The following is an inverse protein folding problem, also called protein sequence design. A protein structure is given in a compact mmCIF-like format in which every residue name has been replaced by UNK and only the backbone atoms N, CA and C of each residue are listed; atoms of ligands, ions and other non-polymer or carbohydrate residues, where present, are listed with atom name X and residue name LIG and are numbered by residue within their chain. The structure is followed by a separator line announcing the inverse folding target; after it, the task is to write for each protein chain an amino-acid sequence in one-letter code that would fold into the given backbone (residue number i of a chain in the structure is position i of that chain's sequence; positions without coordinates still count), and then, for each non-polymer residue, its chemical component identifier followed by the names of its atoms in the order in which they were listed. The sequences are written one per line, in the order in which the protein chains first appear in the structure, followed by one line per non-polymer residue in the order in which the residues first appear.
data_IF_513543017816
#
_entry.id   IF_513543017816
#
_cell.length_a   1.000
_cell.length_b   1.000
_cell.length_c   1.000
_cell.angle_alpha   90.00
_cell.angle_beta   90.00
_cell.angle_gamma   90.00
#
_symmetry.space_group_name_H-M   'P 1'
#
loop_
_entity.id
_entity.type
_entity.pdbx_description
1 polymer ?
#
# COMPACT_ATOMS: atom_id res chain seq x y z
N UNK A 1 11.81 -0.96 2.81
CA UNK A 1 13.17 -0.59 3.68
C UNK A 1 14.31 0.04 2.75
N UNK A 2 14.86 -0.47 1.56
CA UNK A 2 15.91 0.14 0.68
C UNK A 2 14.91 1.15 0.15
N UNK A 3 13.75 1.11 -0.69
CA UNK A 3 13.25 1.93 -1.22
C UNK A 3 12.92 3.61 -0.91
N UNK A 4 12.52 2.75 0.49
CA UNK A 4 11.98 4.38 1.40
C UNK A 4 13.37 4.99 1.67
N UNK A 5 14.47 4.61 1.83
CA UNK A 5 15.46 5.23 2.65
C UNK A 5 16.14 6.21 1.19
N UNK A 6 15.65 5.44 -0.15
CA UNK A 6 16.50 6.37 -1.65
C UNK A 6 15.47 7.04 -1.67
N UNK A 7 14.30 7.06 -1.35
CA UNK A 7 13.29 8.29 -1.44
C UNK A 7 13.53 8.99 -0.63
N UNK A 8 14.12 8.86 0.30
CA UNK A 8 14.04 10.13 1.91
C UNK A 8 15.63 10.96 1.12
N UNK A 9 16.78 9.56 1.02
CA UNK A 9 17.95 10.25 0.13
C UNK A 9 17.73 11.17 -0.83
N UNK A 10 16.67 10.97 -1.75
CA UNK A 10 16.34 11.67 -2.80
C UNK A 10 15.82 13.32 -2.49
N UNK A 11 14.95 13.25 -1.68
CA UNK A 11 14.46 14.47 -1.36
C UNK A 11 15.66 15.32 -0.38
N UNK A 12 16.48 14.56 0.30
CA UNK A 12 17.84 15.65 1.18
C UNK A 12 18.40 15.85 0.12
N UNK A 13 18.46 15.23 -0.75
CA UNK A 13 19.34 15.92 -1.84
C UNK A 13 18.96 16.82 -2.39
N UNK A 14 17.53 16.83 -3.01
CA UNK A 14 16.47 17.78 -3.71
C UNK A 14 16.98 19.25 -2.53
N UNK A 15 16.67 18.91 -1.31
CA UNK A 15 16.71 19.93 -0.37
C UNK A 15 17.71 20.85 -0.37
N UNK A 16 19.32 20.15 0.03
CA UNK A 16 21.05 20.62 -0.09
C UNK A 16 21.34 21.11 -1.32
N UNK A 17 20.21 20.91 -2.58
CA UNK A 17 20.86 21.07 -3.94
C UNK A 17 19.89 22.56 -4.38
N UNK A 18 18.42 22.50 -4.50
CA UNK A 18 18.01 22.91 -4.78
C UNK A 18 17.57 24.40 -3.61
N UNK A 19 17.66 24.09 -1.95
CA UNK A 19 17.54 25.50 -1.26
C UNK A 19 18.81 26.08 -0.73
N UNK A 20 20.25 25.15 -0.27
CA UNK A 20 20.81 25.75 0.18
C UNK A 20 22.01 25.98 -0.64
N UNK A 21 22.44 25.25 -1.83
CA UNK A 21 23.96 25.83 -2.63
C UNK A 21 23.52 26.56 -4.05
N UNK A 22 22.02 26.98 -4.38
CA UNK A 22 21.53 27.48 -5.15
C UNK A 22 22.30 27.37 -6.39
N UNK A 23 22.90 26.31 -6.87
CA UNK A 23 23.73 26.49 -8.43
C UNK A 23 23.44 26.61 -9.43
N UNK A 24 23.91 27.06 -10.30
CA UNK A 24 23.08 27.18 -12.11
C UNK A 24 22.52 26.25 -12.48
N UNK A 25 23.37 24.85 -12.15
CA UNK A 25 22.23 23.75 -12.42
C UNK A 25 21.66 23.16 -12.02
N UNK A 26 21.04 24.06 -10.97
CA UNK A 26 19.65 23.49 -10.28
C UNK A 26 18.46 22.85 -10.53
N UNK A 27 17.97 23.09 -11.93
CA UNK A 27 17.05 22.92 -12.66
C UNK A 27 16.84 21.30 -12.86
N UNK A 28 18.14 21.16 -13.87
CA UNK A 28 18.46 19.56 -14.27
C UNK A 28 18.43 18.61 -13.01
N UNK A 29 19.21 19.28 -11.84
CA UNK A 29 19.24 18.24 -10.76
C UNK A 29 17.93 17.99 -10.20
N UNK A 30 17.10 18.77 -10.30
CA UNK A 30 15.65 18.77 -9.83
C UNK A 30 14.77 18.30 -10.30
N UNK A 31 15.23 17.87 -11.78
CA UNK A 31 13.89 17.19 -12.65
C UNK A 31 15.00 16.24 -12.65
N UNK A 32 16.49 15.74 -12.43
CA UNK A 32 17.05 14.20 -12.39
C UNK A 32 16.13 13.30 -11.22
N UNK A 33 16.05 14.47 -10.11
CA UNK A 33 15.92 13.91 -8.69
C UNK A 33 14.53 13.13 -8.97
N UNK A 34 13.46 14.19 -9.46
CA UNK A 34 12.14 13.95 -9.39
C UNK A 34 11.78 13.02 -10.29
N UNK A 35 12.03 12.53 -11.16
CA UNK A 35 12.44 11.19 -12.17
C UNK A 35 13.10 10.15 -11.48
N UNK A 36 14.23 9.92 -10.56
CA UNK A 36 14.23 8.91 -9.86
C UNK A 36 13.60 8.90 -8.52
N UNK A 37 13.12 9.71 -8.33
CA UNK A 37 12.18 9.61 -7.27
C UNK A 37 10.53 8.66 -8.06
N UNK A 38 10.25 8.95 -8.72
CA UNK A 38 9.42 8.29 -9.66
C UNK A 38 9.25 7.19 -10.25
N UNK A 39 10.83 6.98 -10.57
CA UNK A 39 11.40 5.71 -11.03
C UNK A 39 11.60 4.26 -9.55
N UNK A 40 11.63 5.18 -8.24
CA UNK A 40 11.96 4.22 -6.75
C UNK A 40 10.91 3.57 -6.44
N UNK A 41 9.80 4.82 -6.77
CA UNK A 41 8.16 4.52 -6.11
C UNK A 41 8.06 3.37 -6.97
N UNK A 42 7.58 3.80 -8.30
CA UNK A 42 7.33 2.53 -9.02
C UNK A 42 7.84 0.90 -8.99
N UNK A 43 9.19 0.88 -8.87
CA UNK A 43 10.30 -0.40 -8.47
C UNK A 43 9.91 -0.88 -6.95
N UNK A 44 9.18 0.17 -5.88
CA UNK A 44 9.32 -0.24 -4.46
C UNK A 44 7.77 -0.79 -4.90
N UNK A 45 6.76 -1.00 -5.53
CA UNK A 45 5.67 -1.16 -6.14
C UNK A 45 5.53 -2.49 -6.70
N UNK A 46 6.72 -2.17 -7.82
CA UNK A 46 6.67 -3.03 -8.73
C UNK A 46 7.21 -4.81 -8.05
N UNK A 47 8.31 -4.60 -6.93
CA UNK A 47 8.65 -5.45 -5.94
C UNK A 47 7.66 -6.57 -5.44
N UNK A 48 6.76 -6.34 -5.47
CA UNK A 48 5.57 -7.03 -5.18
C UNK A 48 5.18 -8.42 -5.90
N UNK A 49 5.45 -8.11 -7.33
CA UNK A 49 5.49 -9.40 -8.06
C UNK A 49 6.80 -9.99 -8.15
N UNK A 50 7.46 -9.94 -7.61
CA UNK A 50 8.69 -10.77 -7.40
C UNK A 50 9.30 -11.34 -5.92
N UNK A 51 7.95 -11.34 -4.94
CA UNK A 51 8.47 -11.36 -3.43
C UNK A 51 7.27 -13.15 -3.52
N UNK A 52 7.75 -14.30 -3.68
CA UNK A 52 7.54 -15.25 -3.15
C UNK A 52 7.80 -15.52 -1.71
N UNK A 53 6.26 -16.72 -0.84
CA UNK A 53 6.52 -16.47 0.39
C UNK A 53 6.23 -18.47 0.57
N UNK A 54 7.05 -19.08 1.14
CA UNK A 54 6.30 -20.64 1.65
C UNK A 54 4.80 -19.96 2.37
N UNK A 55 4.34 -21.18 1.63
CA UNK A 55 2.53 -20.72 2.15
C UNK A 55 2.05 -22.39 1.96
N UNK A 56 0.73 -22.71 2.73
CA UNK A 56 0.18 -23.23 3.01
C UNK A 56 -1.48 -22.78 2.54
N UNK A 57 -1.31 -21.64 2.28
CA UNK A 57 -2.61 -21.03 1.47
C UNK A 57 -1.93 -19.73 0.94
N UNK A 58 -2.37 -19.43 -0.41
CA UNK A 58 -2.28 -18.19 -1.08
C UNK A 58 -3.13 -17.54 -1.89
N UNK A 59 -3.50 -15.96 -1.17
CA UNK A 59 -4.73 -16.01 -2.55
C UNK A 59 -3.84 -14.56 -3.39
N UNK A 60 -4.63 -14.39 -5.10
CA UNK A 60 -4.22 -13.38 -5.83
C UNK A 60 -5.04 -12.45 -5.72
N UNK A 61 -3.99 -10.76 -5.49
CA UNK A 61 -5.20 -9.93 -5.43
C UNK A 61 -5.41 -9.80 -7.22
N UNK A 62 -6.94 -9.22 -7.52
CA UNK A 62 -7.54 -9.18 -8.53
C UNK A 62 -7.10 -8.12 -9.62
N UNK A 63 -7.53 -7.24 -8.58
CA UNK A 63 -6.71 -5.84 -8.83
C UNK A 63 -6.56 -4.83 -7.05
N UNK A 64 -5.64 -3.49 -7.64
CA UNK A 64 -4.90 -2.91 -6.62
C UNK A 64 -6.45 -1.66 -6.11
N UNK A 65 -6.65 -1.18 -5.15
CA UNK A 65 -7.44 -0.01 -5.24
C UNK A 65 -6.16 1.20 -4.90
N UNK A 66 -6.59 2.45 -5.53
CA UNK A 66 -5.46 3.21 -5.38
C UNK A 66 -5.95 3.87 -3.70
N UNK A 67 -5.02 4.65 -2.93
CA UNK A 67 -5.08 4.94 -1.75
C UNK A 67 -5.58 6.32 -1.89
N UNK A 68 -7.09 6.70 -1.24
CA UNK A 68 -7.54 7.60 -1.18
C UNK A 68 -6.65 9.11 0.06
N UNK A 69 -6.17 7.92 0.85
CA UNK A 69 -5.15 8.96 1.90
C UNK A 69 -3.58 9.16 0.98
N UNK A 70 -3.43 7.93 0.12
CA UNK A 70 -2.17 8.82 -0.42
C UNK A 70 -2.23 9.88 -1.64
N UNK A 71 -3.55 10.69 -2.13
CA UNK A 71 -3.87 11.28 -3.39
C UNK A 71 -4.17 12.02 -2.05
N UNK A 72 -4.75 12.39 -1.38
CA UNK A 72 -5.16 13.39 -0.24
C UNK A 72 -4.23 14.08 0.17
N UNK A 73 -3.05 13.20 0.77
CA UNK A 73 -1.74 13.66 1.41
C UNK A 73 -0.89 14.77 0.26
N UNK A 74 -1.17 13.55 -1.15
CA UNK A 74 -0.33 15.03 -2.23
C UNK A 74 -1.26 15.80 -2.21
N UNK A 75 -2.34 15.81 -2.73
CA UNK A 75 -3.44 17.29 -3.13
C UNK A 75 -2.48 18.03 -1.49
N UNK A 76 -2.92 17.64 -0.44
CA UNK A 76 -2.63 18.69 1.05
C UNK A 76 -1.19 19.00 0.79
N UNK A 77 -0.05 18.83 0.50
CA UNK A 77 1.18 19.17 0.14
C UNK A 77 1.00 20.20 -0.86
N UNK A 78 0.50 19.68 -1.99
CA UNK A 78 0.10 20.38 -3.16
C UNK A 78 -0.32 21.70 -3.37
N UNK A 79 -1.69 22.20 -2.42
CA UNK A 79 -2.29 23.12 -2.03
C UNK A 79 -0.98 24.08 -0.79
N UNK A 80 -0.38 23.50 0.45
CA UNK A 80 0.23 24.28 1.17
C UNK A 80 1.25 24.98 0.33
N UNK A 81 2.59 24.14 -0.39
CA UNK A 81 3.47 24.88 -1.19
C UNK A 81 2.63 26.13 -2.12
N UNK A 82 1.71 25.72 -2.62
CA UNK A 82 1.12 26.34 -4.33
C UNK A 82 0.46 27.63 -3.54
N UNK A 83 0.22 27.84 -2.34
CA UNK A 83 -0.66 29.36 -1.38
C UNK A 83 0.07 29.65 0.11
N UNK A 84 1.00 28.94 0.51
CA UNK A 84 1.37 29.02 1.88
C UNK A 84 3.13 29.10 1.80
N UNK A 85 3.39 29.04 0.82
CA UNK A 85 4.97 29.10 0.75
C UNK A 85 5.50 30.32 0.04
N UNK A 86 5.75 31.35 0.76
CA UNK A 86 7.06 32.43 0.36
C UNK A 86 7.76 32.24 -0.81
N UNK A 87 8.19 31.13 -0.95
CA UNK A 87 9.53 30.35 -1.45
C UNK A 87 8.65 29.49 -3.03
N UNK A 88 7.50 29.69 -3.58
CA UNK A 88 6.95 28.84 -4.42
C UNK A 88 7.47 28.97 -5.69
N UNK A 89 8.74 29.57 -6.22
CA UNK A 89 9.68 29.11 -7.30
C UNK A 89 10.58 28.26 -6.64
N UNK A 90 10.69 27.99 -5.56
CA UNK A 90 11.94 26.71 -5.74
C UNK A 90 11.61 25.97 -4.78
N UNK A 91 10.08 25.59 -4.55
CA UNK A 91 9.69 24.25 -3.52
C UNK A 91 8.60 23.39 -4.71
N UNK A 92 8.03 24.20 -6.50
CA UNK A 92 7.49 24.21 -6.91
C UNK A 92 7.44 22.36 -7.39
N UNK A 93 8.76 21.92 -7.36
CA UNK A 93 9.36 20.87 -7.98
C UNK A 93 8.91 19.48 -6.73
N UNK A 94 8.54 19.85 -5.27
CA UNK A 94 8.89 19.04 -4.29
C UNK A 94 6.93 18.83 -4.88
N UNK A 95 6.61 19.34 -5.44
CA UNK A 95 4.70 18.96 -5.14
C UNK A 95 5.32 17.42 -6.47
N UNK A 96 5.85 17.73 -6.80
CA UNK A 96 6.15 16.43 -8.17
C UNK A 96 6.66 14.87 -7.41
N UNK A 97 6.88 15.61 -6.10
CA UNK A 97 7.75 14.21 -5.06
C UNK A 97 6.86 13.32 -4.59
N UNK A 98 5.76 14.92 -4.26
CA UNK A 98 4.43 13.80 -3.29
C UNK A 98 3.31 12.91 -4.10
N UNK A 99 3.21 13.50 -5.56
CA UNK A 99 2.86 12.54 -6.84
C UNK A 99 3.28 11.55 -7.39
N UNK A 100 4.94 11.48 -6.71
CA UNK A 100 5.16 10.01 -7.39
C UNK A 100 4.39 8.81 -6.59
N UNK A 101 4.30 8.80 -5.26
CA UNK A 101 3.76 7.56 -5.02
C UNK A 101 1.79 7.44 -5.30
N UNK A 102 0.90 8.46 -5.32
CA UNK A 102 0.28 8.34 -6.22
C UNK A 102 -0.03 7.90 -7.75
N UNK A 103 1.27 8.72 -8.40
CA UNK A 103 1.54 7.72 -9.99
C UNK A 103 1.57 6.81 -10.02
N UNK A 104 2.54 6.49 -9.12
CA UNK A 104 3.10 4.98 -9.31
C UNK A 104 1.74 3.93 -9.15
N UNK A 105 0.95 4.21 -7.81
CA UNK A 105 -0.34 3.40 -7.61
C UNK A 105 -0.78 3.28 -9.23
N UNK A 106 -1.22 4.26 -9.45
CA UNK A 106 -2.46 4.54 -10.88
C UNK A 106 -1.03 3.91 -11.92
N UNK A 107 -0.30 3.53 -12.23
CA UNK A 107 0.21 2.46 -13.02
C UNK A 107 0.19 0.95 -12.55
N UNK A 108 0.26 0.83 -11.36
CA UNK A 108 0.50 -0.42 -10.85
C UNK A 108 -1.11 -1.00 -10.82
N UNK A 109 -2.14 -0.10 -10.76
CA UNK A 109 -3.68 -0.34 -10.98
C UNK A 109 -3.37 -0.78 -12.54
N UNK A 110 -2.88 -0.99 -13.23
CA UNK A 110 -3.36 -1.61 -14.75
C UNK A 110 -2.71 -2.81 -14.69
N UNK A 111 -1.14 -2.84 -13.94
CA UNK A 111 -0.48 -3.85 -13.88
C UNK A 111 -0.93 -5.21 -13.09
N UNK A 112 -1.66 -4.79 -12.34
CA UNK A 112 -2.36 -5.28 -11.06
C UNK A 112 -3.43 -6.58 -11.79
N UNK A 113 -4.10 -5.39 -12.82
CA UNK A 113 -5.57 -6.32 -13.61
C UNK A 113 -5.12 -7.36 -14.26
N UNK A 114 -4.13 -7.30 -14.57
CA UNK A 114 -2.97 -8.13 -15.82
C UNK A 114 -2.35 -9.18 -15.06
N UNK A 115 -1.25 -8.69 -14.26
CA UNK A 115 -0.61 -10.27 -13.48
C UNK A 115 -0.96 -10.91 -12.57
N UNK A 116 -2.33 -9.95 -11.37
CA UNK A 116 -2.65 -10.69 -10.45
C UNK A 116 -1.93 -11.24 -9.41
N UNK A 117 -0.94 -10.62 -8.62
CA UNK A 117 0.30 -10.79 -7.80
C UNK A 117 -0.49 -11.84 -6.48
N UNK A 118 0.15 -12.72 -5.85
CA UNK A 118 -0.18 -12.90 -4.75
C UNK A 118 0.32 -12.34 -3.39
N UNK A 119 -0.37 -11.44 -3.05
CA UNK A 119 -0.64 -10.54 -1.88
C UNK A 119 -0.76 -11.28 -0.71
N UNK A 120 -1.98 -12.26 -0.39
CA UNK A 120 -2.10 -12.57 1.15
C UNK A 120 -1.39 -14.56 0.88
N UNK A 121 -0.51 -14.41 2.17
CA UNK A 121 -0.25 -15.57 2.38
C UNK A 121 -0.34 -16.24 3.68
N UNK A 122 -0.72 -17.46 4.15
CA UNK A 122 -0.62 -17.85 5.26
C UNK A 122 0.55 -19.26 5.29
N UNK A 123 1.40 -19.06 6.00
CA UNK A 123 2.08 -20.27 6.54
C UNK A 123 1.72 -20.65 8.07
N UNK A 124 1.80 -22.19 8.27
CA UNK A 124 1.35 -21.97 9.73
C UNK A 124 0.30 -21.46 10.18
N UNK A 125 1.19 -21.08 11.40
CA UNK A 125 0.05 -20.06 12.35
C UNK A 125 0.50 -18.31 11.35
N UNK A 126 1.32 -18.26 10.25
CA UNK A 126 1.50 -16.74 9.99
C UNK A 126 0.82 -16.23 8.82
N UNK A 127 0.31 -15.26 8.84
CA UNK A 127 -0.24 -14.27 8.04
C UNK A 127 0.63 -12.95 7.17
N UNK A 128 0.72 -13.19 6.60
CA UNK A 128 1.81 -12.33 5.97
C UNK A 128 1.26 -11.92 4.46
N UNK A 129 1.08 -10.08 4.46
CA UNK A 129 0.82 -9.65 3.23
C UNK A 129 1.66 -8.95 3.14
N UNK A 130 1.93 -9.00 1.81
CA UNK A 130 2.88 -8.73 0.58
C UNK A 130 2.11 -7.73 0.24
N UNK A 131 2.53 -6.40 0.71
CA UNK A 131 2.42 -5.00 0.10
C UNK A 131 3.52 -4.36 0.07
N UNK A 132 3.87 -2.84 -0.16
CA UNK A 132 4.84 -1.95 -0.24
C UNK A 132 5.56 -2.53 1.15
N UNK A 133 4.89 -2.71 2.23
CA UNK A 133 5.77 -2.52 3.76
C UNK A 133 5.19 -4.16 3.67
N UNK A 134 5.50 -5.35 4.15
CA UNK A 134 5.19 -6.42 4.45
C UNK A 134 5.07 -6.83 5.65
N UNK A 135 3.65 -6.82 5.79
CA UNK A 135 3.05 -7.16 7.37
C UNK A 135 3.04 -8.62 7.68
N UNK A 136 3.42 -9.01 8.75
CA UNK A 136 3.38 -10.31 9.26
C UNK A 136 2.95 -9.99 10.49
N UNK A 137 1.69 -11.38 10.55
CA UNK A 137 0.82 -11.60 12.19
C UNK A 137 0.92 -12.54 12.62
N UNK A 138 0.85 -13.22 13.70
CA UNK A 138 0.48 -14.61 14.16
C UNK A 138 -1.05 -14.79 14.58
N UNK A 139 -1.44 -15.62 13.81
CA UNK A 139 -3.38 -15.86 13.61
C UNK A 139 -3.40 -16.34 15.02
N UNK A 140 -2.59 -16.84 15.58
CA UNK A 140 -3.04 -17.63 16.91
C UNK A 140 -3.57 -16.00 18.05
N UNK A 141 -3.11 -15.03 18.26
CA UNK A 141 -3.48 -13.77 18.81
C UNK A 141 -4.33 -13.21 17.92
N UNK A 142 -4.92 -13.53 16.93
CA UNK A 142 -5.95 -12.71 16.31
C UNK A 142 -7.66 -12.98 17.24
N UNK A 143 -8.00 -11.51 17.93
CA UNK A 143 -8.65 -11.16 18.52
C UNK A 143 -10.35 -10.98 17.84
N UNK A 144 -9.94 -10.24 16.94
CA UNK A 144 -11.47 -9.81 16.47
C UNK A 144 -11.10 -9.62 14.58
N UNK A 145 -11.91 -9.62 14.10
CA UNK A 145 -13.22 -9.51 12.43
C UNK A 145 -13.93 -8.26 12.62
N UNK A 146 -13.42 -7.45 12.14
CA UNK A 146 -14.73 -6.79 11.63
C UNK A 146 -14.53 -6.42 10.05
N UNK A 147 -15.79 -6.38 9.86
CA UNK A 147 -16.11 -5.65 8.45
C UNK A 147 -16.64 -4.14 8.05
N UNK A 148 -16.02 -3.69 7.61
CA UNK A 148 -16.20 -1.40 6.92
C UNK A 148 -16.89 -2.24 5.96
N UNK A 149 -18.77 -1.84 6.05
CA UNK A 149 -19.28 -1.57 4.95
C UNK A 149 -18.57 -0.37 3.70
N UNK A 150 -18.25 0.52 4.10
CA UNK A 150 -18.47 1.79 3.68
C UNK A 150 -16.74 1.44 2.73
N UNK A 151 -15.67 1.38 3.21
CA UNK A 151 -14.46 0.91 1.97
C UNK A 151 -14.64 -0.17 2.20
N UNK A 152 -15.41 -1.53 2.31
CA UNK A 152 -15.28 -3.03 1.98
C UNK A 152 -14.10 -3.48 2.83
N UNK A 153 -13.31 -3.31 3.80
CA UNK A 153 -12.31 -3.59 4.45
C UNK A 153 -12.19 -4.57 5.68
N UNK A 154 -12.06 -5.61 5.56
CA UNK A 154 -11.72 -6.79 6.60
C UNK A 154 -10.77 -6.16 7.46
N UNK A 155 -11.42 -5.60 8.69
CA UNK A 155 -9.98 -5.30 10.04
C UNK A 155 -9.72 -6.34 10.82
N UNK A 156 -8.23 -6.66 10.73
CA UNK A 156 -8.12 -7.92 11.92
C UNK A 156 -7.42 -7.45 12.64
N UNK A 157 -7.66 -7.66 14.30
CA UNK A 157 -7.46 -7.16 15.06
C UNK A 157 -6.57 -7.73 15.94
N UNK A 158 -5.22 -7.54 16.41
CA UNK A 158 -4.44 -8.74 17.15
C UNK A 158 -4.15 -8.36 18.65
N UNK A 159 -3.38 -9.40 19.37
CA UNK A 159 -3.55 -9.08 20.59
C UNK A 159 -2.11 -8.09 21.10
N UNK A 160 -0.88 -8.40 20.35
CA UNK A 160 -0.19 -7.86 20.24
C UNK A 160 0.54 -7.04 19.69
N UNK A 161 0.15 -7.02 18.50
CA UNK A 161 0.30 -5.86 17.30
C UNK A 161 -0.22 -4.77 16.76
N UNK A 162 -0.11 -4.38 15.88
CA UNK A 162 -1.13 -3.33 15.08
C UNK A 162 -2.18 -4.19 14.16
N UNK A 163 -2.90 -3.74 14.71
CA UNK A 163 -4.83 -3.95 13.39
C UNK A 163 -3.91 -3.78 11.85
N UNK A 164 -4.72 -5.02 11.08
CA UNK A 164 -4.25 -5.03 9.42
C UNK A 164 -5.36 -4.71 9.04
N UNK A 165 -5.65 -3.90 8.18
CA UNK A 165 -6.54 -4.42 7.20
C UNK A 165 -6.66 -4.66 5.48
N UNK A 166 -7.03 -5.49 5.61
CA UNK A 166 -7.34 -6.27 3.90
C UNK A 166 -9.09 -5.89 3.49
N UNK A 167 -8.63 -5.47 2.22
CA UNK A 167 -9.69 -4.94 1.19
C UNK A 167 -10.20 -5.91 0.39
N UNK A 168 -11.79 -6.39 1.20
CA UNK A 168 -11.90 -7.94 0.69
C UNK A 168 -12.56 -7.67 -1.13
N UNK A 169 -13.09 -6.03 -1.61
CA UNK A 169 -13.14 -6.12 -3.24
C UNK A 169 -12.10 -6.71 -3.87
N UNK A 170 -10.56 -6.81 -3.58
CA UNK A 170 -9.73 -6.60 -4.59
C UNK A 170 -9.39 -8.22 -5.07
N UNK A 171 -9.92 -9.38 -3.91
CA UNK A 171 -9.78 -10.24 -3.86
C UNK A 171 -11.32 -11.29 -4.70
N UNK A 172 -10.97 -12.38 -4.98
CA UNK A 172 -12.24 -13.41 -5.16
C UNK A 172 -12.92 -13.45 -3.80
N UNK A 173 -14.34 -13.56 -3.90
CA UNK A 173 -15.35 -14.01 -3.23
C UNK A 173 -15.22 -15.31 -2.08
N UNK A 174 -15.03 -16.16 -2.86
CA UNK A 174 -14.70 -17.74 -2.29
C UNK A 174 -13.85 -17.63 -1.90
N UNK A 175 -12.33 -16.83 -2.24
CA UNK A 175 -11.27 -16.92 -1.23
C UNK A 175 -11.05 -16.21 -0.29
N UNK A 176 -11.55 -15.46 -0.69
CA UNK A 176 -12.15 -14.49 0.77
C UNK A 176 -12.78 -15.03 2.07
N UNK A 177 -13.86 -15.96 1.36
CA UNK A 177 -14.53 -16.54 2.62
C UNK A 177 -13.32 -17.68 3.32
N UNK A 178 -12.74 -18.55 2.26
CA UNK A 178 -11.47 -19.59 2.75
C UNK A 178 -10.91 -19.20 3.47
N UNK A 179 -10.08 -17.49 3.50
CA UNK A 179 -9.82 -17.24 4.40
C UNK A 179 -9.82 -16.73 5.42
N UNK A 180 -11.47 -16.55 5.44
CA UNK A 180 -12.16 -16.33 6.94
C UNK A 180 -12.46 -17.99 7.64
N UNK A 181 -12.54 -18.54 6.99
CA UNK A 181 -12.47 -19.83 7.71
C UNK A 181 -11.00 -20.20 8.19
N UNK A 182 -10.25 -20.02 7.77
CA UNK A 182 -8.76 -20.45 8.16
C UNK A 182 -8.09 -19.21 9.27
N UNK A 183 -8.57 -17.72 8.84
CA UNK A 183 -8.47 -16.89 10.08
C UNK A 183 -9.02 -17.54 11.54
N UNK A 184 -10.55 -18.22 11.62
CA UNK A 184 -11.14 -18.26 12.54
C UNK A 184 -10.72 -19.97 13.22
N UNK A 185 -10.53 -20.86 12.58
CA UNK A 185 -9.86 -22.48 12.83
C UNK A 185 -8.34 -22.03 13.32
N UNK A 186 -7.28 -21.16 12.95
CA UNK A 186 -6.02 -20.88 13.64
C UNK A 186 -6.14 -20.37 14.78
N UNK A 187 -7.09 -18.71 15.03
CA UNK A 187 -6.86 -18.47 16.33
C UNK A 187 -7.59 -19.74 17.85
N UNK A 188 -6.61 -18.96 18.55
CA UNK A 188 -6.88 -19.31 19.80
C UNK A 188 -7.79 -18.87 20.87
N UNK A 189 -8.11 -17.57 20.30
CA UNK A 189 -9.46 -16.67 20.44
C UNK A 189 -11.01 -17.52 19.73
N UNK A 190 -12.14 -16.64 20.60
CA UNK A 190 -13.48 -17.10 20.08
C UNK A 190 -13.92 -15.90 18.83
N UNK A 191 -13.37 -15.86 17.97
CA UNK A 191 -13.09 -15.02 16.89
C UNK A 191 -14.28 -15.37 15.46
N UNK A 192 -15.20 -14.86 14.84
CA UNK A 192 -16.49 -14.95 14.81
C UNK A 192 -16.25 -13.94 12.97
N UNK A 193 -17.15 -14.52 11.94
CA UNK A 193 -17.06 -13.65 10.86
C UNK A 193 -17.82 -12.56 11.18
N UNK A 194 -18.06 -11.07 10.90
CA UNK A 194 -19.00 -10.22 10.96
C UNK A 194 -20.47 -10.55 10.56
N UNK A 195 -21.66 -10.67 11.31
CA UNK A 195 -23.06 -10.24 10.77
C UNK A 195 -23.34 -9.62 9.34
N UNK A 196 -22.41 -8.40 9.35
CA UNK A 196 -22.32 -6.79 8.57
C UNK A 196 -21.92 -7.81 7.25
N UNK A 197 -21.02 -9.06 6.97
CA UNK A 197 -20.17 -9.58 5.87
C UNK A 197 -21.45 -10.64 5.27
N UNK A 198 -21.71 -9.57 4.46
CA UNK A 198 -22.62 -10.87 3.38
C UNK A 198 -21.83 -11.47 2.29
N UNK A 199 -21.09 -12.53 1.75
CA UNK A 199 -20.48 -12.82 0.60
C UNK A 199 -21.81 -12.97 -0.22
N UNK A 200 -21.34 -11.39 -1.15
CA UNK A 200 -22.03 -11.36 -3.03
C UNK A 200 -21.55 -12.98 -3.18
N UNK A 201 -22.72 -14.29 -3.09
CA UNK A 201 -22.57 -14.72 -3.77
C UNK A 201 -23.58 -14.61 -5.30
N UNK A 202 -22.26 -14.06 -6.08
CA UNK A 202 -22.90 -13.72 -7.65
C UNK A 202 -23.78 -14.92 -8.51
N UNK A 203 -24.56 -15.65 -8.33
CA UNK A 203 -25.80 -16.67 -8.60
C UNK A 203 -24.84 -16.63 -10.23
N UNK A 204 -24.62 -17.21 -10.65
CA UNK A 204 -24.02 -17.48 -12.25
C UNK A 204 -25.72 -17.76 -12.60
N UNK A 205 -26.38 -17.25 -13.19
CA UNK A 205 -27.49 -17.36 -13.89
C UNK A 205 -26.95 -17.61 -15.36
#
# INVERSE_FOLDING_TARGET
MKYFIAILMSLIGLFVFGTILKTEYSLAIEITFTILTFIIAFFWEYSLFNKTFDSDFKIKSQRKTISLFDIGMATFWTIYILILSDNSDTLSYLTFVFWAIPFSEFIMWFIYKKKKPYTIFINKNELILNRRWILKRNLTELTQIQYDRFSKNLKLDFKTKREVSIKATEYNTDEIQKLLEILIEKSENNVFVPNNYEPKIKNSC
#
